data_IF_133788583700
#
_entry.id   IF_133788583700
#
_cell.length_a   1.000
_cell.length_b   1.000
_cell.length_c   1.000
_cell.angle_alpha   90.00
_cell.angle_beta   90.00
_cell.angle_gamma   90.00
#
_symmetry.space_group_name_H-M   'P 1'
#
loop_
_entity.id
_entity.type
_entity.pdbx_description
1 polymer ?
#
# COMPACT_ATOMS: atom_id res chain seq x y z
N UNK A 1 14.65 13.57 -9.94
CA UNK A 1 13.48 13.08 -11.04
C UNK A 1 12.96 12.03 -10.70
N UNK A 2 11.89 11.29 -10.36
CA UNK A 2 11.08 10.11 -10.21
C UNK A 2 11.54 9.21 -11.07
N UNK A 3 11.21 7.98 -10.39
CA UNK A 3 11.45 6.72 -11.39
C UNK A 3 10.05 6.28 -11.77
N UNK A 4 9.65 5.87 -12.49
CA UNK A 4 8.19 5.36 -13.02
C UNK A 4 7.87 4.01 -13.05
N UNK A 5 6.88 3.12 -12.20
CA UNK A 5 7.09 1.92 -12.85
C UNK A 5 5.02 1.88 -12.79
N UNK A 6 4.97 1.84 -14.02
CA UNK A 6 3.19 2.22 -14.09
C UNK A 6 2.45 1.01 -14.09
N UNK A 7 3.54 -0.79 -14.01
CA UNK A 7 3.05 -1.60 -14.20
C UNK A 7 3.76 -2.99 -13.30
N UNK A 8 3.55 -3.31 -12.59
CA UNK A 8 4.14 -4.45 -11.91
C UNK A 8 3.52 -6.03 -12.52
N UNK A 9 4.00 -6.40 -13.64
CA UNK A 9 2.77 -7.21 -14.99
C UNK A 9 3.07 -8.69 -14.08
N UNK A 10 3.31 -9.07 -12.77
CA UNK A 10 3.49 -9.90 -12.54
C UNK A 10 1.61 -11.15 -12.21
N UNK A 11 1.62 -11.97 -12.04
CA UNK A 11 0.51 -12.55 -11.87
C UNK A 11 -0.26 -12.47 -10.49
N UNK A 12 1.02 -12.62 -9.72
CA UNK A 12 0.22 -11.99 -8.22
C UNK A 12 0.16 -10.68 -7.84
N UNK A 13 0.46 -9.92 -8.85
CA UNK A 13 0.62 -7.94 -8.67
C UNK A 13 -1.62 -8.17 -9.22
N UNK A 14 -1.51 -8.95 -10.52
CA UNK A 14 -3.22 -9.02 -10.42
C UNK A 14 -4.08 -9.01 -9.96
N UNK A 15 -3.68 -10.04 -8.43
CA UNK A 15 -4.64 -10.48 -7.80
C UNK A 15 -5.15 -8.98 -6.85
N UNK A 16 -4.48 -8.10 -6.82
CA UNK A 16 -4.87 -6.65 -5.97
C UNK A 16 -5.02 -5.50 -6.91
N UNK A 17 -5.31 -6.05 -8.17
CA UNK A 17 -5.97 -4.92 -9.04
C UNK A 17 -4.83 -4.21 -10.22
N UNK A 18 -5.41 -3.62 -10.37
CA UNK A 18 -4.28 -2.41 -11.34
C UNK A 18 -3.47 -1.79 -10.28
N UNK A 19 -1.78 -2.03 -10.13
CA UNK A 19 -1.28 -1.37 -9.72
C UNK A 19 -0.12 -0.34 -10.13
N UNK A 20 0.21 0.63 -9.88
CA UNK A 20 0.91 1.04 -10.55
C UNK A 20 1.67 2.35 -9.42
N UNK A 21 3.04 2.32 -9.42
CA UNK A 21 3.87 2.76 -8.70
C UNK A 21 4.81 3.85 -9.02
N UNK A 22 5.10 5.09 -7.59
CA UNK A 22 6.48 6.04 -8.24
C UNK A 22 7.41 6.24 -7.08
N UNK A 23 8.39 6.27 -7.75
CA UNK A 23 9.84 6.59 -6.48
C UNK A 23 10.90 6.92 -6.58
N UNK A 24 11.66 7.65 -5.69
CA UNK A 24 12.68 7.40 -6.62
C UNK A 24 13.95 6.87 -6.69
N UNK A 25 13.66 5.37 -6.23
CA UNK A 25 14.92 4.59 -6.74
C UNK A 25 13.87 3.14 -6.57
N UNK A 26 14.11 2.34 -7.53
CA UNK A 26 13.46 0.87 -6.98
C UNK A 26 14.74 0.34 -7.04
N UNK A 27 14.68 -1.09 -6.25
CA UNK A 27 15.80 -2.12 -6.13
C UNK A 27 15.21 -3.18 -6.41
N UNK A 28 15.32 -4.02 -7.77
CA UNK A 28 14.70 -5.68 -7.58
C UNK A 28 16.01 -6.57 -7.22
N UNK A 29 15.96 -7.55 -6.52
CA UNK A 29 16.65 -8.34 -5.95
C UNK A 29 15.99 -9.71 -6.36
N UNK A 30 16.46 -10.38 -6.94
CA UNK A 30 16.29 -11.58 -7.51
C UNK A 30 16.37 -12.70 -6.80
N UNK A 31 17.17 -12.64 -6.06
CA UNK A 31 17.72 -14.02 -4.78
C UNK A 31 16.70 -14.03 -3.86
N UNK A 32 15.65 -12.58 -3.49
CA UNK A 32 15.25 -12.60 -2.34
C UNK A 32 13.44 -12.59 -3.04
N UNK A 33 13.59 -12.57 -4.13
CA UNK A 33 12.26 -11.74 -5.36
C UNK A 33 11.32 -10.82 -4.72
N UNK A 34 12.59 -9.62 -4.47
CA UNK A 34 11.65 -8.57 -3.77
C UNK A 34 11.72 -7.39 -4.68
N UNK A 35 11.00 -6.13 -4.58
CA UNK A 35 11.01 -5.03 -4.74
C UNK A 35 10.99 -3.77 -4.00
N UNK A 36 12.39 -3.24 -3.95
CA UNK A 36 12.38 -2.53 -2.90
C UNK A 36 12.17 -0.77 -3.73
N UNK A 37 11.60 0.18 -2.52
CA UNK A 37 10.96 1.28 -3.22
C UNK A 37 11.78 2.07 -2.23
N UNK A 38 11.80 3.66 -2.49
CA UNK A 38 12.52 4.42 -1.62
C UNK A 38 12.49 6.18 -2.50
N UNK A 39 11.91 6.72 -1.61
CA UNK A 39 11.73 8.09 -1.76
C UNK A 39 10.54 8.76 -2.26
N UNK A 40 9.79 9.51 -2.12
CA UNK A 40 8.57 10.00 -2.72
C UNK A 40 7.51 9.00 -3.03
N UNK A 41 7.35 8.21 -2.57
CA UNK A 41 6.66 7.04 -2.82
C UNK A 41 5.28 7.11 -3.36
N UNK A 42 4.65 7.05 -4.15
CA UNK A 42 3.22 7.18 -4.42
C UNK A 42 2.72 5.90 -5.27
N UNK A 43 1.93 4.97 -4.72
CA UNK A 43 1.13 3.77 -5.46
C UNK A 43 -0.05 4.29 -5.23
N UNK A 44 -0.97 3.66 -6.58
CA UNK A 44 -2.24 3.28 -6.94
C UNK A 44 -2.63 2.20 -7.00
N UNK A 45 -3.53 1.61 -6.35
CA UNK A 45 -3.80 0.38 -6.01
C UNK A 45 -6.10 0.23 -6.10
N UNK A 46 -6.04 0.20 -6.94
CA UNK A 46 -7.11 0.21 -7.21
C UNK A 46 -8.17 1.76 -7.37
N UNK A 47 -8.66 1.83 -6.28
CA UNK A 47 -9.36 2.98 -6.23
C UNK A 47 -8.71 3.77 -5.02
N UNK A 48 -7.73 3.40 -4.51
CA UNK A 48 -6.75 3.34 -3.13
C UNK A 48 -5.79 4.57 -3.69
N UNK A 49 -5.33 5.25 -2.94
CA UNK A 49 -4.16 6.14 -3.74
C UNK A 49 -3.26 5.65 -2.09
N UNK A 50 -1.82 5.53 -2.09
CA UNK A 50 -1.16 5.38 -0.77
C UNK A 50 0.25 5.89 -1.09
N UNK A 51 0.61 6.76 0.01
CA UNK A 51 1.90 7.47 -0.17
C UNK A 51 2.58 7.27 1.46
N UNK A 52 3.68 6.90 1.12
CA UNK A 52 4.94 6.70 2.17
C UNK A 52 6.28 7.07 1.54
N UNK A 53 7.03 6.41 2.45
CA UNK A 53 8.65 7.10 2.38
C UNK A 53 9.34 5.84 1.65
N UNK A 54 8.80 4.43 2.08
CA UNK A 54 9.26 3.30 1.20
C UNK A 54 8.79 2.03 1.01
N UNK A 55 8.82 0.78 0.42
CA UNK A 55 8.27 -0.11 0.37
C UNK A 55 8.54 -0.96 0.10
N UNK A 56 8.17 -2.15 0.46
CA UNK A 56 8.36 -3.53 -0.21
C UNK A 56 7.79 -4.37 -0.54
N UNK A 57 7.99 -5.32 -1.71
CA UNK A 57 6.67 -5.93 -2.08
C UNK A 57 7.79 -7.17 -2.43
N UNK A 58 6.68 -8.05 -1.77
CA UNK A 58 7.65 -9.31 -1.56
C UNK A 58 6.95 -10.24 -2.55
N UNK A 59 6.99 -10.82 -3.79
CA UNK A 59 6.52 -11.80 -4.91
C UNK A 59 6.25 -12.94 -4.05
N UNK A 60 6.98 -13.55 -3.27
CA UNK A 60 6.61 -14.82 -2.70
C UNK A 60 5.49 -14.51 -2.21
N UNK A 61 5.75 -13.96 -0.96
CA UNK A 61 4.59 -13.93 0.01
C UNK A 61 3.00 -12.90 -0.54
N UNK A 62 2.65 -12.37 -1.97
CA UNK A 62 2.34 -11.06 -2.53
C UNK A 62 1.81 -10.47 -1.36
N UNK A 63 2.96 -9.82 -1.07
CA UNK A 63 2.41 -9.07 0.11
C UNK A 63 3.18 -7.53 0.49
N UNK A 64 2.51 -6.46 0.00
CA UNK A 64 3.18 -5.30 0.00
C UNK A 64 3.32 -4.58 1.14
N UNK A 65 4.43 -4.13 1.49
CA UNK A 65 4.71 -3.32 2.86
C UNK A 65 4.98 -1.63 2.62
N UNK A 66 4.70 -1.00 3.24
CA UNK A 66 4.39 0.19 2.76
C UNK A 66 4.78 1.53 4.42
N UNK A 67 6.39 1.63 4.55
CA UNK A 67 6.86 2.58 6.04
C UNK A 67 6.40 3.92 5.03
N UNK A 68 6.10 5.09 6.42
CA UNK A 68 6.16 6.18 6.54
C UNK A 68 5.87 6.85 7.66
N UNK A 69 6.45 7.92 8.13
CA UNK A 69 6.54 8.68 9.09
C UNK A 69 5.22 10.34 8.97
N UNK A 70 3.80 9.83 8.43
CA UNK A 70 2.94 8.57 8.42
C UNK A 70 2.92 8.20 6.87
N UNK A 71 2.70 6.58 7.27
CA UNK A 71 2.16 6.29 5.72
C UNK A 71 0.89 6.59 5.70
N UNK A 72 0.22 6.79 4.10
CA UNK A 72 -1.12 6.77 4.03
C UNK A 72 -2.16 6.29 3.02
N UNK A 73 -2.96 6.41 3.56
CA UNK A 73 -4.12 5.47 2.18
C UNK A 73 -5.38 5.91 2.52
N UNK A 74 -6.05 6.15 1.27
CA UNK A 74 -6.96 6.99 0.80
C UNK A 74 -7.94 6.71 -0.42
N UNK A 75 -8.59 6.38 -0.11
CA UNK A 75 -9.88 6.78 -1.53
C UNK A 75 -11.29 7.38 -1.33
N UNK A 76 -11.26 8.37 -2.57
CA UNK A 76 -12.61 9.04 -2.34
C UNK A 76 -13.92 8.24 -2.59
N UNK A 77 -13.78 7.42 -3.42
CA UNK A 77 -15.02 6.38 -3.45
C UNK A 77 -15.79 5.76 -2.57
N UNK A 78 -14.61 5.58 -1.50
CA UNK A 78 -15.14 4.57 -0.39
C UNK A 78 -15.00 5.68 0.78
N UNK A 79 -14.83 6.85 0.46
CA UNK A 79 -14.67 7.93 1.55
C UNK A 79 -14.03 7.55 3.04
N UNK A 80 -12.27 7.29 2.70
CA UNK A 80 -11.72 6.41 3.93
C UNK A 80 -10.31 7.38 3.74
N UNK A 81 -9.72 7.40 5.04
CA UNK A 81 -8.80 8.11 4.72
C UNK A 81 -8.29 7.37 6.44
N UNK A 82 -6.88 6.66 6.05
CA UNK A 82 -6.17 6.12 7.21
C UNK A 82 -4.52 6.63 7.06
N UNK A 83 -3.81 6.78 8.12
CA UNK A 83 -2.56 6.95 8.24
C UNK A 83 -2.37 5.30 9.38
N UNK A 84 -0.89 5.68 9.29
CA UNK A 84 0.01 4.31 10.01
C UNK A 84 1.61 4.60 10.02
N UNK A 85 2.36 3.77 10.90
CA UNK A 85 3.84 3.88 10.37
C UNK A 85 3.95 2.49 9.51
N UNK A 86 3.13 2.29 9.25
CA UNK A 86 3.19 0.99 8.60
C UNK A 86 2.00 0.31 8.26
N UNK A 87 1.91 0.20 6.89
CA UNK A 87 0.84 -0.69 6.00
C UNK A 87 1.04 -1.68 5.45
N UNK A 88 0.50 -2.87 5.33
CA UNK A 88 0.88 -3.84 5.12
C UNK A 88 -0.67 -4.47 3.81
N UNK A 89 -0.29 -4.64 2.88
CA UNK A 89 -1.25 -5.19 1.69
C UNK A 89 -1.23 -6.29 2.05
N UNK A 90 -2.44 -7.38 1.45
CA UNK A 90 -2.26 -8.56 1.61
C UNK A 90 -2.72 -9.63 0.77
N UNK A 91 -3.22 -10.35 0.04
CA UNK A 91 -3.24 -10.70 -0.91
C UNK A 91 -5.07 -11.11 -1.01
N UNK A 92 -5.23 -11.41 -0.01
CA UNK A 92 -6.69 -11.62 0.42
C UNK A 92 -7.21 -10.36 0.51
N UNK A 93 -6.88 -9.29 -0.08
CA UNK A 93 -7.31 -7.49 0.03
C UNK A 93 -7.88 -7.11 1.73
N UNK A 94 -7.09 -7.60 2.67
CA UNK A 94 -6.82 -7.02 3.80
C UNK A 94 -5.73 -6.35 3.83
N UNK A 95 -6.28 -4.84 4.72
CA UNK A 95 -4.84 -3.62 5.00
C UNK A 95 -4.58 -4.08 6.29
N UNK A 96 -3.31 -3.94 7.17
CA UNK A 96 -2.93 -4.11 8.40
C UNK A 96 -2.44 -2.55 8.53
N UNK A 97 -2.75 -1.73 9.50
CA UNK A 97 -2.60 -0.42 9.63
C UNK A 97 -1.50 -0.80 10.92
N UNK A 98 -0.82 -0.56 11.44
CA UNK A 98 0.47 -0.69 12.42
C UNK A 98 1.32 0.69 12.72
N UNK A 99 1.03 0.92 14.35
CA UNK A 99 1.86 2.23 14.82
C UNK A 99 0.94 3.77 14.84
N UNK A 100 0.37 3.91 16.20
CA UNK A 100 -0.43 5.01 15.93
C UNK A 100 -1.14 5.18 14.60
N UNK A 101 -1.99 3.77 14.67
CA UNK A 101 -2.90 3.58 13.22
C UNK A 101 -4.23 4.87 13.67
N UNK A 102 -4.81 5.06 12.15
CA UNK A 102 -5.92 6.02 12.05
C UNK A 102 -6.79 6.01 11.20
N UNK A 103 -7.52 5.47 11.26
CA UNK A 103 -8.91 5.04 9.88
C UNK A 103 -9.85 5.90 10.30
N UNK A 104 -10.54 6.59 9.17
CA UNK A 104 -11.37 7.64 9.06
C UNK A 104 -12.71 6.97 8.23
N UNK A 105 -13.42 6.89 8.33
CA UNK A 105 -14.40 5.73 7.49
C UNK A 105 -15.83 7.05 7.33
N UNK A 106 -15.89 7.44 6.43
CA UNK A 106 -17.13 8.79 6.67
C UNK A 106 -17.17 9.24 7.46
N UNK A 107 -17.89 9.48 8.86
CA UNK A 107 -17.92 10.21 9.86
C UNK A 107 -17.16 9.77 11.27
N UNK A 108 -16.85 8.32 10.90
CA UNK A 108 -16.22 7.72 11.87
C UNK A 108 -14.44 7.97 12.17
N UNK A 109 -14.35 7.81 13.32
CA UNK A 109 -13.05 7.78 13.54
C UNK A 109 -12.13 6.78 14.48
N UNK A 110 -11.63 6.24 13.96
CA UNK A 110 -11.11 4.98 14.94
C UNK A 110 -9.43 5.31 15.17
N UNK A 111 -8.82 4.90 16.12
CA UNK A 111 -7.59 5.42 16.54
C UNK A 111 -7.17 4.07 17.32
N UNK A 112 -6.07 2.92 17.16
CA UNK A 112 -5.29 2.00 17.48
C UNK A 112 -4.31 1.84 16.93
N UNK A 113 -3.26 0.80 17.84
CA UNK A 113 -2.03 0.57 18.12
C UNK A 113 -1.63 -0.17 16.06
N UNK A 114 -2.91 -0.92 16.62
CA UNK A 114 -3.15 -2.07 14.94
C UNK A 114 -4.27 -1.81 14.54
N UNK A 115 -4.90 -1.46 13.00
CA UNK A 115 -6.29 -1.61 12.48
C UNK A 115 -6.22 -2.31 11.44
N UNK A 116 -6.77 -3.55 11.28
CA UNK A 116 -7.09 -4.17 10.21
C UNK A 116 -8.26 -3.87 9.55
N UNK A 117 -8.42 -3.54 8.47
CA UNK A 117 -9.63 -3.11 7.40
C UNK A 117 -9.80 -4.39 6.45
N UNK A 118 -10.75 -4.59 6.01
CA UNK A 118 -10.80 -5.83 4.69
C UNK A 118 -11.62 -4.95 3.81
N UNK A 119 -10.97 -5.02 2.41
CA UNK A 119 -11.65 -4.20 1.40
C UNK A 119 -12.39 -5.84 0.99
N UNK A 120 -13.59 -5.16 0.12
CA UNK A 120 -14.92 -5.76 -0.29
C UNK A 120 -14.20 -5.20 -1.39
N UNK A 121 -14.84 -6.07 -2.60
CA UNK A 121 -14.21 -6.35 -4.17
C UNK A 121 -15.24 -5.19 -5.22
N UNK A 122 -16.24 -5.82 -4.61
CA UNK A 122 -18.00 -5.06 -5.39
C UNK A 122 -18.47 -3.74 -4.90
N UNK A 123 -17.78 -2.88 -4.51
CA UNK A 123 -18.00 -1.73 -3.96
C UNK A 123 -18.57 -0.78 -5.17
#
# INVERSE_FOLDING_TARGET
MGLFITELSSQEIKKYGNISVQANIVTLNESTNNLALYGELKINFGDFNISGDNALLGYDEEKLIINGSPASISSTIRKINGTANQLTIYPNLSIEMVGEASLIKENRSIFAEKITYQITSND
#
